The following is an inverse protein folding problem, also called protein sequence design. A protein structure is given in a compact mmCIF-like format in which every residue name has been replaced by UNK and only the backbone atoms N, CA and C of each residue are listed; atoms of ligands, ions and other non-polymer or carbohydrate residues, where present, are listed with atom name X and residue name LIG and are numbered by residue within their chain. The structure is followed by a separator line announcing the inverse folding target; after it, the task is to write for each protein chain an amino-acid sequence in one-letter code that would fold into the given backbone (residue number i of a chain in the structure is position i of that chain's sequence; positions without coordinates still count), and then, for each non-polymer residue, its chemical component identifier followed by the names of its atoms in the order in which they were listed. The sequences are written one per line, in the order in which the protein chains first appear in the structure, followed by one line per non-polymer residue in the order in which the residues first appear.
data_IF_740391400353
#
_entry.id   IF_740391400353
#
_cell.length_a   1.000
_cell.length_b   1.000
_cell.length_c   1.000
_cell.angle_alpha   90.00
_cell.angle_beta   90.00
_cell.angle_gamma   90.00
#
_symmetry.space_group_name_H-M   'P 1'
#
loop_
_entity.id
_entity.type
_entity.pdbx_description
1 polymer ?
#
# COMPACT_ATOMS: atom_id res chain seq x y z
N UNK A 1 13.25 -8.05 -8.08
CA UNK A 1 12.04 -6.94 -8.08
C UNK A 1 10.92 -7.69 -8.50
N UNK A 2 9.84 -7.72 -7.16
CA UNK A 2 8.52 -8.05 -7.48
C UNK A 2 7.92 -6.85 -7.57
N UNK A 3 6.33 -8.01 -7.75
CA UNK A 3 5.05 -7.03 -8.21
C UNK A 3 4.31 -7.02 -7.49
N UNK A 4 3.03 -6.14 -7.17
CA UNK A 4 2.19 -5.98 -6.21
C UNK A 4 0.77 -5.60 -6.09
N UNK A 5 0.06 -6.05 -5.67
CA UNK A 5 -1.40 -5.33 -5.87
C UNK A 5 -1.71 -5.09 -4.32
N UNK A 6 -2.46 -3.65 -3.83
CA UNK A 6 -2.99 -3.33 -2.44
C UNK A 6 -4.13 -3.04 -2.87
N UNK A 7 -5.25 -2.97 -1.73
CA UNK A 7 -6.44 -2.42 -2.25
C UNK A 7 -7.05 -1.18 -0.77
N UNK A 8 -7.36 -0.36 -1.78
CA UNK A 8 -8.11 0.61 -1.02
C UNK A 8 -9.25 1.55 -1.30
N UNK A 9 -10.33 1.41 -0.04
CA UNK A 9 -11.85 2.27 -0.33
C UNK A 9 -11.32 3.50 -0.63
N UNK A 10 -11.70 4.26 -1.67
CA UNK A 10 -11.49 5.64 -1.93
C UNK A 10 -11.89 6.75 -1.17
N UNK A 11 -13.24 6.10 -0.20
CA UNK A 11 -13.79 7.02 0.85
C UNK A 11 -12.86 7.05 1.63
N UNK A 12 -12.24 6.01 2.02
CA UNK A 12 -11.17 5.82 3.53
C UNK A 12 -9.45 6.05 3.09
N UNK A 13 -8.87 6.05 1.92
CA UNK A 13 -7.97 5.93 1.59
C UNK A 13 -7.42 6.37 0.07
N UNK A 14 -7.94 7.51 -0.54
CA UNK A 14 -7.80 7.81 -2.17
C UNK A 14 -6.24 7.45 -2.33
N UNK A 15 -6.16 7.74 -3.73
CA UNK A 15 -5.14 8.08 -4.31
C UNK A 15 -4.47 9.07 -4.23
N UNK A 16 -5.28 9.81 -4.34
CA UNK A 16 -4.92 11.88 -4.12
C UNK A 16 -4.33 11.71 -2.76
N UNK A 17 -4.69 10.99 -1.79
CA UNK A 17 -4.19 11.00 -0.15
C UNK A 17 -2.85 10.33 -0.54
N UNK A 18 -2.74 9.40 -1.24
CA UNK A 18 -1.15 8.67 -1.15
C UNK A 18 -0.42 9.97 -1.93
N UNK A 19 -0.93 10.54 -2.60
CA UNK A 19 -0.06 11.32 -3.56
C UNK A 19 0.29 12.45 -2.83
N UNK A 20 -0.90 12.96 -1.55
CA UNK A 20 -0.49 14.23 -1.00
C UNK A 20 0.90 14.19 0.29
N UNK A 21 0.77 12.87 0.40
CA UNK A 21 1.84 11.86 1.46
C UNK A 21 3.21 12.45 1.09
N UNK A 22 3.52 12.58 -0.53
CA UNK A 22 4.50 12.80 -1.27
C UNK A 22 5.45 11.36 -1.03
N UNK A 23 7.02 11.70 -1.16
CA UNK A 23 7.87 10.76 -1.30
C UNK A 23 8.30 10.61 0.48
N UNK A 24 7.62 10.62 1.67
CA UNK A 24 7.80 10.30 2.42
C UNK A 24 7.02 8.80 2.58
N UNK A 25 5.90 8.69 1.68
CA UNK A 25 4.52 7.87 1.47
C UNK A 25 3.84 7.56 2.83
N UNK A 26 2.89 6.48 2.66
CA UNK A 26 1.84 6.08 4.18
C UNK A 26 2.43 4.91 4.79
N UNK A 27 1.91 4.48 5.66
CA UNK A 27 2.41 3.35 6.43
C UNK A 27 0.87 2.58 5.99
N UNK A 28 1.38 1.19 5.01
CA UNK A 28 0.08 0.28 4.79
C UNK A 28 -0.39 -0.28 5.91
N UNK A 29 -1.15 -0.12 7.00
CA UNK A 29 -1.56 -0.47 8.59
C UNK A 29 -2.71 -0.66 8.51
N UNK A 30 -3.06 -1.73 9.31
CA UNK A 30 -4.39 -1.77 9.47
C UNK A 30 -4.79 -3.44 9.16
N UNK A 31 -3.73 -3.87 8.33
CA UNK A 31 -4.02 -5.25 7.29
C UNK A 31 -4.01 -6.62 8.49
N UNK A 32 -5.15 -7.13 8.41
CA UNK A 32 -5.16 -8.08 9.85
C UNK A 32 -5.63 -9.00 8.98
N UNK A 33 -5.24 -9.56 8.17
CA UNK A 33 -5.33 -11.04 7.15
C UNK A 33 -3.54 -11.68 7.03
N UNK A 34 -4.03 -12.88 7.33
CA UNK A 34 -2.42 -13.39 7.43
C UNK A 34 -1.63 -13.45 6.14
N UNK A 35 -1.94 -13.80 4.86
CA UNK A 35 -1.83 -13.87 3.48
C UNK A 35 -1.33 -12.67 3.38
N UNK A 36 -2.11 -11.45 3.54
CA UNK A 36 -1.47 -10.42 3.00
C UNK A 36 -0.44 -9.80 3.91
N UNK A 37 -0.42 -10.30 5.37
CA UNK A 37 0.87 -10.11 6.30
C UNK A 37 2.45 -10.35 5.67
N UNK A 38 1.91 -12.23 5.27
CA UNK A 38 2.99 -12.31 4.54
C UNK A 38 3.78 -11.57 3.36
N UNK A 39 2.79 -11.40 2.38
CA UNK A 39 3.36 -10.97 1.39
C UNK A 39 3.64 -9.51 1.64
N UNK A 40 2.86 -8.75 2.11
CA UNK A 40 4.22 -7.68 2.93
C UNK A 40 5.42 -7.15 3.06
N UNK A 41 5.62 -8.75 4.09
CA UNK A 41 6.62 -9.16 4.73
C UNK A 41 8.25 -9.25 3.62
N UNK A 42 7.10 -9.93 2.50
CA UNK A 42 8.21 -10.33 1.44
C UNK A 42 8.21 -8.63 -0.08
N UNK A 43 7.41 -7.87 0.47
CA UNK A 43 7.83 -6.84 -0.22
C UNK A 43 9.28 -6.03 0.24
N UNK A 44 10.31 -5.72 -0.97
CA UNK A 44 11.24 -5.35 -0.64
C UNK A 44 11.23 -3.55 -1.20
N UNK A 45 12.25 -3.20 -0.93
CA UNK A 45 12.38 -1.08 -1.38
C UNK A 45 12.82 -1.41 -2.61
N UNK A 46 11.84 -0.17 -3.42
CA UNK A 46 11.88 -0.16 -4.79
C UNK A 46 10.69 -1.05 -5.26
N UNK A 47 10.34 -2.13 -4.46
CA UNK A 47 9.58 -3.00 -5.41
C UNK A 47 8.06 -2.08 -5.82
N UNK A 48 7.22 -2.12 -7.25
CA UNK A 48 6.38 -1.94 -7.37
C UNK A 48 5.11 -2.79 -6.83
N UNK A 49 4.40 -1.18 -6.98
CA UNK A 49 2.65 -2.02 -6.12
C UNK A 49 1.29 -1.19 -7.11
N UNK A 50 0.94 -2.19 -7.63
CA UNK A 50 -0.62 -1.76 -8.08
C UNK A 50 -1.70 -0.82 -6.68
N UNK A 51 -1.67 0.53 -6.79
CA UNK A 51 -2.82 0.77 -6.49
C UNK A 51 -4.25 1.05 -6.67
N UNK A 52 -4.90 -0.38 -6.34
CA UNK A 52 -6.43 -0.71 -6.58
C UNK A 52 -7.73 -0.07 -5.69
N UNK A 53 -8.67 0.62 -6.27
CA UNK A 53 -9.79 0.98 -5.48
C UNK A 53 -11.10 -0.21 -5.85
N UNK A 54 -11.48 -0.45 -4.11
CA UNK A 54 -11.90 -1.23 -3.87
C UNK A 54 -13.17 -1.07 -3.81
N UNK A 55 -14.28 -1.80 -3.72
CA UNK A 55 -15.72 -1.56 -3.48
C UNK A 55 -16.54 -0.67 -4.31
N UNK A 56 -15.94 1.05 -4.58
CA UNK A 56 -16.07 2.11 -5.47
C UNK A 56 -14.76 1.93 -6.56
N UNK A 57 -15.52 2.47 -7.81
CA UNK A 57 -14.10 2.34 -8.86
C UNK A 57 -13.63 0.91 -9.53
N UNK A 58 -13.42 0.02 -8.81
CA UNK A 58 -13.24 -1.20 -8.93
C UNK A 58 -12.25 -1.33 -9.88
N UNK A 59 -10.61 0.03 -10.06
CA UNK A 59 -10.13 -0.03 -11.13
C UNK A 59 -8.63 0.09 -10.59
N UNK A 60 -7.08 0.45 -11.54
CA UNK A 60 -6.32 0.39 -10.63
C UNK A 60 -5.78 1.80 -10.92
N UNK A 61 -5.67 2.91 -9.71
CA UNK A 61 -5.64 4.17 -10.37
C UNK A 61 -4.16 4.69 -10.55
N UNK A 62 -3.22 3.29 -9.99
CA UNK A 62 -1.57 4.08 -10.08
C UNK A 62 -1.00 3.38 -9.65
N UNK A 63 0.25 3.33 -9.85
CA UNK A 63 1.59 2.78 -9.51
C UNK A 63 2.10 3.07 -8.58
N UNK A 64 2.62 2.98 -7.22
CA UNK A 64 3.37 3.25 -5.61
C UNK A 64 4.64 1.94 -5.75
N UNK A 65 5.54 2.53 -4.98
CA UNK A 65 6.69 2.23 -4.70
C UNK A 65 6.96 2.02 -3.23
N UNK A 66 7.98 0.98 -2.49
CA UNK A 66 7.72 0.27 -1.20
C UNK A 66 8.97 1.12 -1.26
N UNK A 67 8.92 2.13 0.00
CA UNK A 67 9.76 3.25 0.72
C UNK A 67 9.90 2.63 2.04
N UNK A 68 9.19 1.93 2.42
CA UNK A 68 10.44 1.26 3.81
C UNK A 68 9.91 -0.29 3.82
N UNK A 69 10.75 -1.10 3.79
CA UNK A 69 10.27 -2.33 4.28
C UNK A 69 9.30 -3.22 5.50
N UNK A 70 9.03 -3.88 5.70
CA UNK A 70 8.23 -4.41 7.15
C UNK A 70 8.92 -4.32 8.19
N UNK A 71 7.78 -3.64 9.09
CA UNK A 71 8.06 -3.31 9.94
C UNK A 71 6.76 -3.91 11.35
N UNK A 72 7.25 -3.84 12.52
CA UNK A 72 5.70 -4.02 12.99
C UNK A 72 4.53 -2.82 13.22
N UNK A 73 2.97 -2.99 12.81
CA UNK A 73 2.18 -2.02 12.58
C UNK A 73 1.94 -1.17 14.05
N UNK A 74 2.15 -0.11 13.77
CA UNK A 74 1.60 0.56 15.17
C UNK A 74 0.28 0.18 15.48
N UNK A 75 -0.62 0.20 14.64
CA UNK A 75 -1.92 0.28 14.96
C UNK A 75 -2.39 -1.09 15.71
N UNK A 76 -1.62 -2.06 15.69
CA UNK A 76 -1.78 -3.28 16.53
C UNK A 76 -0.64 -3.73 17.92
N UNK A 77 -1.85 -3.14 18.89
CA UNK A 77 -1.07 -3.26 20.39
C UNK A 77 -0.67 -5.09 20.68
N UNK A 78 -0.87 -5.99 20.03
CA UNK A 78 -0.58 -7.00 20.14
C UNK A 78 0.69 -7.10 19.32
N UNK A 79 1.51 -6.76 18.12
CA UNK A 79 2.65 -6.59 17.24
C UNK A 79 2.63 -8.07 16.88
N UNK A 80 1.61 -8.89 16.30
CA UNK A 80 1.30 -9.64 15.13
C UNK A 80 1.53 -9.26 13.89
N UNK A 81 1.03 -8.17 13.40
CA UNK A 81 0.78 -7.55 12.18
C UNK A 81 2.13 -7.08 11.97
N UNK A 82 1.94 -6.56 10.58
CA UNK A 82 3.24 -5.68 9.45
C UNK A 82 2.64 -4.86 8.81
N UNK A 83 3.43 -3.38 8.63
CA UNK A 83 3.57 -2.84 7.39
C UNK A 83 4.53 -2.44 6.96
N UNK A 84 4.23 -1.82 5.82
CA UNK A 84 5.23 -1.32 4.50
C UNK A 84 4.99 0.30 4.79
N UNK A 85 5.51 1.16 4.02
CA UNK A 85 5.37 2.67 3.62
C UNK A 85 5.30 2.12 1.92
N UNK A 86 4.27 2.85 1.40
CA UNK A 86 4.11 2.91 0.17
C UNK A 86 4.23 4.70 -0.20
N UNK A 87 4.67 5.05 -1.37
CA UNK A 87 4.91 6.14 -1.86
C UNK A 87 4.27 6.24 -3.30
N UNK A 88 3.42 7.19 -3.76
CA UNK A 88 3.04 7.61 -5.01
C UNK A 88 4.12 7.82 -5.99
N UNK A 89 3.97 6.87 -7.25
CA UNK A 89 5.16 7.03 -8.23
C UNK A 89 4.75 7.56 -9.61
N UNK A 90 3.26 7.00 -9.76
CA UNK A 90 2.44 7.68 -10.81
C UNK A 90 1.26 7.30 -11.05
N UNK A 91 0.38 7.77 -11.84
CA UNK A 91 -1.00 7.54 -12.20
C UNK A 91 -1.05 6.65 -13.25
N UNK A 92 -1.86 5.43 -13.82
CA UNK A 92 -1.95 5.03 -15.01
C UNK A 92 -2.98 6.15 -15.51
N UNK A 93 -2.46 6.54 -16.87
CA UNK A 93 -3.07 7.26 -17.91
C UNK A 93 -4.41 6.94 -18.05
N UNK A 94 -5.28 5.69 -17.94
CA UNK A 94 -6.25 5.44 -18.06
C UNK A 94 -6.19 4.25 -16.73
N UNK A 95 -7.30 4.25 -15.81
CA UNK A 95 -7.94 3.90 -15.48
C UNK A 95 -8.12 2.27 -15.12
#
# INVERSE_FOLDING_TARGET
MNHWLVKSEPDAFSWDDLVATGKKGEPWTGVRNHTAKLNMMAMKLGDEVFFYHSQEGKEIVGICTVVKEAYPDPTDAKGKFQCVDLAAKAPLPRP
#
